data_IF_712576079984
#
_entry.id   IF_712576079984
#
_cell.length_a   1.000
_cell.length_b   1.000
_cell.length_c   1.000
_cell.angle_alpha   90.00
_cell.angle_beta   90.00
_cell.angle_gamma   90.00
#
_symmetry.space_group_name_H-M   'P 1'
#
loop_
_entity.id
_entity.type
_entity.pdbx_description
1 polymer ?
#
# COMPACT_ATOMS: atom_id res chain seq x y z
N UNK A 1 -19.50 -19.38 -16.70
CA UNK A 1 -18.48 -19.56 -15.37
C UNK A 1 -18.20 -18.46 -14.78
N UNK A 2 -18.37 -17.66 -13.68
CA UNK A 2 -17.91 -17.13 -13.10
C UNK A 2 -16.24 -17.56 -12.55
N UNK A 3 -15.32 -16.92 -13.10
CA UNK A 3 -14.10 -17.48 -12.52
C UNK A 3 -14.08 -16.33 -10.62
N UNK A 4 -13.80 -16.88 -9.61
CA UNK A 4 -13.38 -15.91 -8.61
C UNK A 4 -11.70 -15.22 -9.08
N UNK A 5 -11.85 -14.44 -8.84
CA UNK A 5 -10.56 -13.51 -8.68
C UNK A 5 -9.29 -14.39 -7.88
N UNK A 6 -8.46 -14.93 -8.61
CA UNK A 6 -7.41 -15.49 -7.87
C UNK A 6 -6.80 -15.33 -6.58
N UNK A 7 -7.13 -14.18 -5.90
CA UNK A 7 -6.96 -13.31 -4.58
C UNK A 7 -7.67 -14.45 -3.90
N UNK A 8 -9.00 -14.49 -4.21
CA UNK A 8 -10.40 -15.14 -3.64
C UNK A 8 -10.10 -16.09 -3.21
N UNK A 9 -9.53 -17.07 -4.59
CA UNK A 9 -9.35 -18.57 -4.48
C UNK A 9 -8.37 -19.23 -3.54
N UNK A 10 -7.35 -18.22 -3.05
CA UNK A 10 -6.50 -18.14 -2.01
C UNK A 10 -6.78 -18.53 -0.35
N UNK A 11 -7.73 -17.57 -0.58
CA UNK A 11 -8.80 -18.10 0.45
C UNK A 11 -10.27 -18.83 0.87
N UNK A 12 -10.63 -19.09 -0.14
CA UNK A 12 -11.80 -20.04 -0.16
C UNK A 12 -11.22 -21.25 -0.32
N UNK A 13 -10.29 -21.65 -1.62
CA UNK A 13 -10.37 -22.76 -1.64
C UNK A 13 -9.39 -23.70 -0.50
N UNK A 14 -10.34 -25.10 -0.19
CA UNK A 14 -9.68 -26.27 1.20
C UNK A 14 -10.17 -24.99 2.03
N UNK A 15 -11.00 -24.57 2.50
CA UNK A 15 -11.35 -23.73 3.70
C UNK A 15 -10.63 -22.76 4.36
N UNK A 16 -9.36 -22.50 3.25
CA UNK A 16 -7.69 -21.93 3.40
C UNK A 16 -7.91 -21.07 4.36
N UNK A 17 -8.95 -19.66 4.08
CA UNK A 17 -9.41 -18.39 5.48
C UNK A 17 -9.49 -19.29 6.69
N UNK A 18 -10.72 -19.81 6.93
CA UNK A 18 -11.39 -20.50 8.58
C UNK A 18 -10.11 -21.02 9.32
N UNK A 19 -9.07 -22.08 8.15
CA UNK A 19 -8.50 -22.95 8.80
C UNK A 19 -7.11 -21.95 9.22
N UNK A 20 -6.80 -20.92 8.42
CA UNK A 20 -6.32 -20.16 8.52
C UNK A 20 -6.30 -19.16 9.96
N UNK A 21 -7.66 -18.91 10.62
CA UNK A 21 -8.22 -18.24 11.49
C UNK A 21 -8.03 -18.88 12.71
N UNK A 22 -8.34 -20.44 12.27
CA UNK A 22 -8.30 -21.41 13.75
C UNK A 22 -6.70 -21.33 14.36
N UNK A 23 -5.93 -21.49 13.48
CA UNK A 23 -4.38 -21.62 13.68
C UNK A 23 -3.73 -20.69 13.94
N UNK A 24 -3.98 -19.60 13.83
CA UNK A 24 -3.22 -17.82 13.74
C UNK A 24 -3.90 -16.90 14.55
N UNK A 25 -3.70 -16.25 15.37
CA UNK A 25 -4.20 -14.32 15.68
C UNK A 25 -3.98 -13.80 14.99
N UNK A 26 -5.64 -13.20 14.63
CA UNK A 26 -5.75 -12.08 13.58
C UNK A 26 -6.11 -11.24 13.74
N UNK A 27 -6.25 -10.28 13.72
CA UNK A 27 -6.57 -8.67 14.18
C UNK A 27 -7.70 -8.53 13.58
N UNK A 28 -9.01 -7.72 14.38
CA UNK A 28 -10.46 -7.85 14.04
C UNK A 28 -10.45 -6.87 12.93
N UNK A 29 -9.30 -5.56 12.31
CA UNK A 29 -9.81 -5.20 11.27
C UNK A 29 -8.51 -6.14 10.35
N UNK A 30 -7.79 -6.58 10.24
CA UNK A 30 -7.92 -7.70 9.01
C UNK A 30 -8.79 -8.43 8.92
N UNK A 31 -9.41 -9.45 10.11
CA UNK A 31 -10.32 -9.87 9.85
C UNK A 31 -12.10 -9.38 8.13
N UNK A 32 -11.92 -8.21 9.28
CA UNK A 32 -13.10 -7.10 8.30
C UNK A 32 -12.38 -6.73 6.73
N UNK A 33 -11.11 -6.86 6.75
CA UNK A 33 -10.96 -6.09 5.67
C UNK A 33 -10.51 -7.66 4.50
N UNK A 34 -10.41 -8.79 4.97
CA UNK A 34 -10.51 -9.67 4.18
C UNK A 34 -11.83 -10.05 3.77
N UNK A 35 -12.25 -10.21 4.84
CA UNK A 35 -14.18 -10.62 4.34
C UNK A 35 -14.67 -9.76 3.63
N UNK A 36 -14.57 -8.14 3.51
CA UNK A 36 -15.13 -7.58 2.71
C UNK A 36 -14.51 -7.52 1.36
N UNK A 37 -13.22 -8.13 1.11
CA UNK A 37 -12.29 -8.67 -0.23
C UNK A 37 -13.20 -9.76 -0.53
N UNK A 38 -13.17 -10.45 0.28
CA UNK A 38 -13.97 -12.40 -0.63
C UNK A 38 -16.02 -11.68 -0.82
N UNK A 39 -16.79 -10.89 -0.41
CA UNK A 39 -17.75 -9.92 -0.46
C UNK A 39 -17.61 -9.29 -1.76
N UNK A 40 -16.57 -9.11 -1.95
CA UNK A 40 -16.46 -7.55 -3.22
C UNK A 40 -16.83 -8.47 -4.45
N UNK A 41 -17.52 -6.90 -5.49
CA UNK A 41 -18.27 -7.42 -6.47
C UNK A 41 -18.89 -9.21 -6.89
N UNK A 42 -19.85 -9.68 -5.46
CA UNK A 42 -21.12 -10.27 -5.06
C UNK A 42 -22.12 -9.49 -4.97
N UNK A 43 -23.54 -10.14 -4.54
CA UNK A 43 -24.42 -9.23 -4.40
C UNK A 43 -24.76 -9.29 -3.13
N UNK A 44 -23.82 -9.70 -2.59
CA UNK A 44 -24.06 -9.41 -0.79
C UNK A 44 -23.07 -8.33 -0.18
N UNK A 45 -22.39 -7.37 -1.34
CA UNK A 45 -21.86 -5.99 -0.78
C UNK A 45 -22.84 -4.97 -1.90
N UNK A 46 -24.66 -5.14 -2.19
CA UNK A 46 -25.43 -5.21 -3.01
C UNK A 46 -25.03 -5.14 -4.49
N UNK A 47 -26.05 -4.43 -4.93
CA UNK A 47 -26.29 -4.33 -6.67
C UNK A 47 -26.71 -3.34 -7.07
N UNK A 48 -26.43 -2.70 -8.20
CA UNK A 48 -27.28 -1.88 -9.10
C UNK A 48 -27.64 -2.20 -10.75
N UNK A 49 -28.91 -2.59 -10.79
CA UNK A 49 -29.40 -2.75 -11.96
C UNK A 49 -29.44 -1.37 -13.15
N UNK A 50 -29.22 -1.63 -14.20
CA UNK A 50 -29.01 -1.13 -15.29
C UNK A 50 -29.89 -1.39 -16.59
N UNK A 51 -31.00 -0.90 -17.20
CA UNK A 51 -31.51 -1.11 -18.13
C UNK A 51 -31.12 -0.04 -19.64
N UNK A 52 -31.33 -1.01 -20.67
CA UNK A 52 -31.15 -0.08 -22.03
C UNK A 52 -32.23 0.45 -22.01
N UNK A 53 -31.72 1.99 -22.89
CA UNK A 53 -32.69 2.74 -23.29
C UNK A 53 -33.04 2.72 -24.17
N UNK A 54 -33.39 1.69 -24.64
CA UNK A 54 -34.47 1.64 -25.91
C UNK A 54 -35.51 0.98 -25.97
N UNK A 55 -36.79 1.36 -25.89
CA UNK A 55 -38.14 0.24 -25.43
C UNK A 55 -38.06 -0.93 -25.68
N UNK A 56 -37.86 -1.73 -26.70
CA UNK A 56 -37.73 -2.26 -27.62
C UNK A 56 -36.95 -3.44 -26.81
N UNK A 57 -35.82 -3.13 -26.21
CA UNK A 57 -34.41 -3.56 -26.04
C UNK A 57 -34.87 -4.07 -24.39
N UNK A 58 -34.64 -5.38 -24.18
CA UNK A 58 -35.03 -5.88 -23.07
C UNK A 58 -33.52 -6.08 -22.20
N UNK A 59 -32.54 -5.93 -22.67
CA UNK A 59 -30.97 -6.15 -22.38
C UNK A 59 -30.82 -5.36 -20.49
N UNK A 60 -30.96 -6.03 -19.48
CA UNK A 60 -30.43 -5.29 -18.53
C UNK A 60 -28.86 -6.18 -18.18
N UNK A 61 -28.02 -5.08 -17.29
CA UNK A 61 -26.90 -5.05 -16.84
C UNK A 61 -27.21 -5.28 -15.04
N UNK A 62 -26.35 -5.76 -14.27
CA UNK A 62 -26.17 -6.53 -12.82
C UNK A 62 -24.51 -5.51 -12.67
N UNK A 63 -24.51 -4.59 -11.58
CA UNK A 63 -22.94 -4.55 -11.01
C UNK A 63 -23.08 -4.57 -9.71
N UNK A 64 -22.49 -5.57 -9.41
CA UNK A 64 -22.03 -5.45 -7.55
C UNK A 64 -20.63 -4.58 -7.41
N UNK A 65 -21.42 -4.03 -5.91
CA UNK A 65 -20.67 -3.07 -5.48
C UNK A 65 -19.41 -3.26 -5.05
N UNK A 66 -18.11 -2.92 -5.16
CA UNK A 66 -16.91 -2.72 -4.54
C UNK A 66 -16.90 -2.19 -3.43
N UNK A 67 -15.60 -3.64 -2.53
CA UNK A 67 -15.86 -3.28 -0.98
C UNK A 67 -14.45 -2.09 -0.61
N UNK A 68 -13.86 -1.72 -1.60
CA UNK A 68 -12.82 -0.33 -1.15
C UNK A 68 -11.92 -1.06 -0.30
N UNK A 69 -11.39 -2.43 0.08
CA UNK A 69 -10.70 -2.79 0.92
C UNK A 69 -9.29 -2.57 0.84
N UNK A 70 -8.26 -2.64 1.51
CA UNK A 70 -7.21 -2.78 1.85
C UNK A 70 -6.53 -4.21 1.34
N UNK A 71 -7.29 -5.38 1.62
CA UNK A 71 -7.01 -6.48 1.27
C UNK A 71 -7.51 -6.58 -0.48
N UNK A 72 -8.50 -5.78 -1.15
CA UNK A 72 -8.75 -6.00 -2.18
C UNK A 72 -8.25 -5.37 -3.42
N UNK A 73 -7.30 -6.44 -4.40
CA UNK A 73 -6.22 -5.96 -5.29
C UNK A 73 -6.88 -4.84 -6.34
N UNK A 74 -7.90 -5.56 -6.92
CA UNK A 74 -9.21 -5.27 -7.59
C UNK A 74 -9.52 -3.58 -7.43
N UNK A 75 -10.06 -3.45 -6.46
CA UNK A 75 -10.16 -1.83 -5.52
C UNK A 75 -9.55 -0.89 -5.61
N UNK A 76 -7.85 -1.46 -4.92
CA UNK A 76 -6.73 -1.03 -4.71
C UNK A 76 -5.93 -0.66 -6.24
N UNK A 77 -6.64 -1.39 -7.16
CA UNK A 77 -6.09 -0.71 -8.59
C UNK A 77 -6.91 0.74 -8.65
N UNK A 78 -8.35 0.68 -8.68
CA UNK A 78 -9.27 1.73 -8.87
C UNK A 78 -8.06 3.08 -7.59
N UNK A 79 -8.05 2.55 -6.65
CA UNK A 79 -7.56 3.90 -5.32
C UNK A 79 -6.28 4.15 -5.97
N UNK A 80 -5.22 3.25 -6.64
CA UNK A 80 -4.56 3.80 -7.01
C UNK A 80 -4.31 4.41 -8.78
N UNK A 81 -5.11 4.46 -9.26
CA UNK A 81 -5.41 5.14 -10.58
C UNK A 81 -5.95 6.09 -9.96
N UNK A 82 -6.80 6.94 -9.22
CA UNK A 82 -7.57 7.76 -8.74
C UNK A 82 -6.21 8.83 -8.15
N UNK A 83 -5.32 8.33 -7.53
CA UNK A 83 -3.93 8.69 -7.12
C UNK A 83 -3.02 9.37 -7.86
N UNK A 84 -2.76 8.09 -8.20
CA UNK A 84 -2.06 8.52 -9.97
C UNK A 84 -2.70 9.81 -10.59
N UNK A 85 -3.71 9.75 -11.32
CA UNK A 85 -4.07 11.06 -11.54
C UNK A 85 -3.80 12.36 -10.82
N UNK A 86 -4.26 12.23 -9.85
CA UNK A 86 -4.08 13.45 -8.46
C UNK A 86 -2.67 14.13 -8.97
N UNK A 87 -1.68 13.24 -8.77
CA UNK A 87 -0.30 13.65 -8.52
C UNK A 87 -0.13 14.74 -9.79
N UNK A 88 -0.46 14.63 -10.83
CA UNK A 88 -0.85 15.48 -11.78
C UNK A 88 -0.09 17.10 -11.87
N UNK A 89 -1.62 17.77 -10.28
CA UNK A 89 -1.46 18.99 -9.91
C UNK A 89 -0.76 19.24 -8.43
N UNK A 90 -0.29 18.10 -8.39
CA UNK A 90 -0.16 18.24 -6.50
C UNK A 90 1.75 18.33 -6.90
N UNK A 91 1.99 17.40 -7.57
CA UNK A 91 4.03 17.48 -8.26
C UNK A 91 4.49 18.52 -8.94
N UNK A 92 5.02 19.60 -8.73
CA UNK A 92 5.69 20.50 -9.72
C UNK A 92 6.61 19.58 -10.62
N UNK A 93 7.11 19.70 -11.50
CA UNK A 93 7.55 19.72 -12.77
C UNK A 93 9.16 20.65 -12.16
N UNK A 94 9.86 19.64 -11.44
CA UNK A 94 11.03 20.15 -11.12
C UNK A 94 11.83 19.10 -11.85
N UNK A 95 13.41 19.25 -11.08
CA UNK A 95 14.01 18.21 -10.74
C UNK A 95 13.82 17.44 -9.25
N UNK A 96 13.75 16.11 -9.54
CA UNK A 96 13.55 15.27 -8.34
C UNK A 96 14.58 14.27 -8.03
N UNK A 97 14.32 13.61 -6.70
CA UNK A 97 15.30 12.81 -6.03
C UNK A 97 14.64 11.32 -5.46
N UNK A 98 14.92 10.47 -5.80
CA UNK A 98 14.22 9.07 -5.48
C UNK A 98 15.21 8.49 -4.69
N UNK A 99 14.78 8.64 -3.51
CA UNK A 99 15.70 7.35 -2.28
C UNK A 99 15.21 6.68 -1.81
N UNK A 100 15.50 5.25 -1.97
CA UNK A 100 15.22 4.03 -0.77
C UNK A 100 15.58 3.88 0.37
N UNK A 101 15.24 3.96 1.87
CA UNK A 101 15.90 3.79 2.91
C UNK A 101 15.30 2.48 3.26
N UNK A 102 16.38 2.13 3.41
CA UNK A 102 15.88 0.48 4.40
C UNK A 102 17.18 0.79 5.27
N UNK A 103 16.88 -0.59 6.20
CA UNK A 103 17.49 -1.15 7.29
C UNK A 103 17.84 -2.87 7.59
N UNK A 104 19.25 -2.86 8.81
CA UNK A 104 20.00 -4.41 8.42
C UNK A 104 18.16 -5.35 8.63
N UNK A 105 18.32 -6.44 8.19
CA UNK A 105 17.20 -7.42 8.32
C UNK A 105 17.24 -7.90 9.34
N UNK A 106 18.49 -7.66 10.45
CA UNK A 106 18.06 -7.42 11.92
C UNK A 106 17.14 -6.95 12.69
N UNK A 107 16.77 -5.75 12.13
CA UNK A 107 16.34 -4.98 13.02
C UNK A 107 14.28 -5.04 12.16
N UNK A 108 14.46 -5.62 10.80
CA UNK A 108 13.00 -6.00 10.51
C UNK A 108 12.17 -6.74 11.76
N UNK A 109 11.95 -7.65 12.16
CA UNK A 109 11.23 -8.23 13.41
C UNK A 109 10.68 -6.99 14.19
N UNK A 110 11.47 -5.94 14.81
CA UNK A 110 10.79 -4.82 15.86
C UNK A 110 9.17 -3.58 15.25
N UNK A 111 9.76 -3.90 13.71
CA UNK A 111 8.45 -3.42 12.87
C UNK A 111 7.76 -4.11 12.19
N UNK A 112 7.70 -5.50 12.65
CA UNK A 112 6.62 -6.49 11.92
C UNK A 112 5.32 -6.26 12.62
N UNK A 113 4.85 -6.01 11.67
CA UNK A 113 2.80 -4.71 12.40
C UNK A 113 3.00 -4.60 13.51
N UNK A 114 4.17 -3.67 13.55
CA UNK A 114 3.72 -2.61 14.41
C UNK A 114 3.81 -1.32 14.00
N UNK A 115 2.61 -1.21 13.43
CA UNK A 115 2.38 0.07 12.93
C UNK A 115 2.24 1.13 13.51
N UNK A 116 2.70 1.62 14.95
CA UNK A 116 3.15 2.54 15.96
C UNK A 116 4.55 2.58 15.09
N UNK A 117 5.31 1.90 15.34
CA UNK A 117 6.75 2.06 14.66
C UNK A 117 6.96 2.80 13.36
N UNK A 118 6.15 1.87 12.29
CA UNK A 118 5.82 2.30 11.22
C UNK A 118 5.61 3.17 10.61
N UNK A 119 4.49 4.26 11.62
CA UNK A 119 4.27 5.25 10.91
C UNK A 119 5.58 5.95 11.97
N UNK A 120 6.53 5.75 12.44
CA UNK A 120 7.69 7.22 12.89
C UNK A 120 8.60 6.59 11.57
N UNK A 121 8.49 5.43 10.87
CA UNK A 121 9.58 5.71 9.84
C UNK A 121 9.74 6.61 8.90
N UNK A 122 8.21 7.17 9.16
CA UNK A 122 8.32 8.67 7.54
C UNK A 122 8.75 9.51 8.40
N UNK A 123 9.04 10.12 9.77
CA UNK A 123 9.83 11.18 10.06
C UNK A 123 11.16 10.93 10.56
N UNK A 124 11.63 9.86 10.69
CA UNK A 124 13.25 10.01 10.47
C UNK A 124 13.48 9.56 9.46
N UNK A 125 12.77 8.98 7.88
CA UNK A 125 12.90 9.39 6.82
C UNK A 125 13.29 10.65 6.25
N UNK A 126 12.23 11.56 6.47
CA UNK A 126 12.42 13.04 6.05
C UNK A 126 13.12 13.78 6.75
N UNK A 127 14.31 13.35 8.09
CA UNK A 127 14.56 14.08 8.92
C UNK A 127 16.03 15.05 8.16
N UNK A 128 16.67 14.07 7.52
CA UNK A 128 17.64 14.77 6.91
C UNK A 128 17.73 15.88 5.76
N UNK A 129 16.72 15.70 5.29
CA UNK A 129 15.77 16.46 4.21
C UNK A 129 16.05 17.72 4.79
N UNK A 130 14.74 17.36 5.88
CA UNK A 130 14.02 18.99 6.48
C UNK A 130 15.06 19.81 6.75
N UNK A 131 15.88 18.87 7.91
CA UNK A 131 17.14 19.35 8.47
C UNK A 131 18.27 20.51 7.30
N UNK A 132 18.16 19.89 6.45
CA UNK A 132 19.46 20.59 5.14
C UNK A 132 18.56 21.75 4.98
N UNK A 133 17.32 21.35 4.37
CA UNK A 133 16.78 22.40 3.40
C UNK A 133 16.43 24.03 4.54
N UNK A 134 16.34 23.50 5.90
CA UNK A 134 15.90 24.20 6.94
C UNK A 134 17.32 25.37 7.42
N UNK A 135 18.49 24.69 7.03
CA UNK A 135 19.32 25.44 7.35
C UNK A 135 19.57 26.68 6.22
N UNK A 136 19.41 25.94 4.93
CA UNK A 136 19.41 26.59 3.35
C UNK A 136 18.38 27.89 3.43
N UNK A 137 17.34 27.91 4.35
CA UNK A 137 16.02 28.63 4.39
C UNK A 137 15.00 28.55 3.44
N UNK A 138 15.44 27.38 2.90
CA UNK A 138 14.48 26.38 1.73
C UNK A 138 13.49 25.82 2.17
N UNK A 139 12.10 25.95 1.86
CA UNK A 139 10.81 25.18 1.86
C UNK A 139 11.11 24.19 0.72
N UNK A 140 11.01 23.00 0.79
CA UNK A 140 11.30 21.59 -0.22
C UNK A 140 10.44 20.79 0.13
N UNK A 141 9.52 20.48 -1.69
CA UNK A 141 8.75 18.93 -1.17
C UNK A 141 9.30 17.32 -1.03
N UNK A 142 8.60 17.10 -0.02
CA UNK A 142 8.68 16.00 0.09
C UNK A 142 7.42 14.87 0.10
N UNK A 143 7.76 13.82 -0.39
CA UNK A 143 6.12 12.75 -0.80
C UNK A 143 7.59 11.28 -0.09
N UNK A 144 6.35 10.75 1.04
CA UNK A 144 7.14 9.11 1.26
C UNK A 144 5.99 8.32 1.64
N UNK A 145 6.33 7.05 1.20
CA UNK A 145 5.50 6.18 0.60
C UNK A 145 6.19 4.53 1.66
N UNK A 146 6.02 3.91 2.50
CA UNK A 146 6.07 2.51 3.05
C UNK A 146 5.77 1.37 2.43
N UNK A 147 6.64 0.88 1.97
CA UNK A 147 6.77 -0.34 1.82
C UNK A 147 6.70 -1.62 3.12
N UNK A 148 5.79 -2.55 3.58
CA UNK A 148 6.72 -3.44 4.42
C UNK A 148 6.55 -4.53 3.94
N UNK A 149 7.00 -4.98 2.77
CA UNK A 149 7.21 -6.06 2.10
C UNK A 149 8.64 -6.33 1.01
N UNK A 150 9.32 -7.34 0.74
CA UNK A 150 10.36 -7.30 -0.25
C UNK A 150 9.40 -8.69 -1.65
N UNK A 151 10.45 -8.52 -2.82
CA UNK A 151 10.19 -9.03 -3.51
C UNK A 151 9.34 -10.83 -3.39
N UNK A 152 10.16 -11.32 -2.15
CA UNK A 152 9.59 -12.65 -1.71
C UNK A 152 8.17 -12.56 -0.78
N UNK A 153 7.80 -11.42 -0.55
CA UNK A 153 6.90 -10.77 0.35
C UNK A 153 6.76 -11.14 1.62
N UNK A 154 8.39 -11.18 2.33
CA UNK A 154 9.12 -11.34 3.33
C UNK A 154 8.64 -9.65 3.81
N UNK A 155 8.59 -9.81 5.40
CA UNK A 155 8.90 -8.42 6.11
C UNK A 155 9.92 -7.62 5.66
N UNK A 156 9.97 -6.44 5.22
CA UNK A 156 10.99 -6.09 4.55
C UNK A 156 10.73 -4.30 4.92
N UNK A 157 10.53 -3.61 5.87
CA UNK A 157 10.05 -2.39 5.92
C UNK A 157 11.52 -1.28 5.74
N UNK A 158 10.92 -0.53 4.56
CA UNK A 158 11.53 0.47 4.05
C UNK A 158 10.45 1.90 3.35
N UNK A 159 11.20 2.70 3.37
CA UNK A 159 10.57 4.22 2.75
C UNK A 159 11.10 4.48 1.27
N UNK A 160 10.11 4.07 0.83
CA UNK A 160 10.43 4.97 -0.47
C UNK A 160 10.11 6.98 -0.45
N UNK A 161 11.23 7.54 -0.52
CA UNK A 161 11.24 8.82 -0.74
C UNK A 161 11.39 9.45 -1.89
N UNK A 162 10.68 10.45 -2.18
CA UNK A 162 10.81 11.77 -3.09
C UNK A 162 10.93 12.78 -2.99
N UNK A 163 12.55 13.26 -3.20
CA UNK A 163 12.38 15.30 -2.72
C UNK A 163 12.59 15.93 -3.79
N UNK A 164 12.11 17.22 -3.63
CA UNK A 164 12.14 18.59 -5.44
C UNK A 164 14.30 18.47 -4.61
N UNK A 165 14.32 18.73 -5.97
CA UNK A 165 15.73 19.28 -5.97
C UNK A 165 16.20 20.91 -6.02
N UNK A 166 15.45 21.30 -6.01
CA UNK A 166 14.93 22.47 -5.26
C UNK A 166 13.93 22.85 -4.39
N UNK A 167 14.11 24.14 -3.78
CA UNK A 167 12.75 24.75 -2.56
C UNK A 167 12.68 26.10 -2.99
N UNK A 168 11.22 26.36 -2.23
CA UNK A 168 10.98 27.91 -1.97
C UNK A 168 11.74 28.60 -1.25
N UNK A 169 12.38 30.07 -1.77
CA UNK A 169 12.78 30.41 -0.49
C UNK A 169 11.86 31.51 0.20
N UNK A 170 12.03 32.06 0.92
CA UNK A 170 11.12 33.45 1.97
C UNK A 170 10.61 34.42 0.70
N UNK A 171 11.49 34.60 -0.18
CA UNK A 171 11.17 35.41 -1.38
C UNK A 171 10.30 35.12 -2.44
N UNK A 172 9.82 33.96 -2.41
CA UNK A 172 9.18 33.03 -3.09
C UNK A 172 9.92 32.62 -4.28
N UNK A 173 11.22 32.47 -3.97
CA UNK A 173 12.00 32.38 -5.42
C UNK A 173 12.28 30.69 -5.45
N UNK A 174 12.74 30.63 -6.34
CA UNK A 174 13.33 28.85 -6.75
C UNK A 174 14.73 28.45 -6.77
N UNK A 175 15.50 28.00 -5.78
CA UNK A 175 16.88 27.47 -5.22
C UNK A 175 17.14 26.29 -5.19
N UNK A 176 18.09 25.62 -5.77
CA UNK A 176 18.31 24.04 -6.26
C UNK A 176 18.94 23.92 -4.83
N UNK A 177 18.94 22.50 -4.66
CA UNK A 177 19.57 22.09 -3.05
C UNK A 177 19.80 20.44 -3.30
N UNK A 178 21.19 20.23 -2.59
CA UNK A 178 21.79 19.15 -3.25
C UNK A 178 22.07 18.31 -1.98
N UNK A 179 21.28 16.55 -1.65
CA UNK A 179 21.59 15.94 -0.71
C UNK A 179 22.59 14.82 -0.60
N UNK A 180 23.54 15.28 -0.25
CA UNK A 180 25.41 13.91 -0.38
C UNK A 180 24.23 13.11 1.05
N UNK A 181 24.90 11.59 -0.01
CA UNK A 181 24.17 9.95 0.42
C UNK A 181 24.51 10.25 1.80
N UNK A 182 25.73 10.06 1.64
CA UNK A 182 26.48 10.04 3.38
C UNK A 182 26.24 10.53 4.41
N UNK A 183 25.69 11.89 4.37
CA UNK A 183 24.91 12.84 5.37
C UNK A 183 23.15 12.28 5.78
N UNK A 184 22.52 11.66 4.74
CA UNK A 184 21.58 11.73 4.45
C UNK A 184 21.38 10.00 4.98
N UNK A 185 22.22 9.05 4.87
CA UNK A 185 22.45 7.73 5.69
C UNK A 185 23.15 7.76 7.11
N UNK A 186 23.99 8.23 7.25
CA UNK A 186 24.28 8.52 8.76
C UNK A 186 23.12 9.34 9.87
N UNK A 187 22.12 10.25 9.07
CA UNK A 187 21.17 10.64 9.60
C UNK A 187 19.79 9.45 10.04
N UNK A 188 19.58 8.82 9.04
CA UNK A 188 18.74 7.86 9.33
C UNK A 188 19.24 6.52 9.97
N UNK A 189 20.55 6.11 10.24
CA UNK A 189 20.70 5.36 11.18
C UNK A 189 20.48 5.88 12.50
N UNK A 190 21.12 7.02 12.75
CA UNK A 190 20.88 7.49 14.10
C UNK A 190 19.18 7.89 14.14
N UNK A 191 18.76 8.37 13.25
CA UNK A 191 17.21 8.26 13.42
C UNK A 191 16.43 6.49 13.96
N UNK A 192 16.58 6.08 13.15
CA UNK A 192 16.40 4.30 13.79
C UNK A 192 16.80 3.90 14.69
N UNK A 193 18.39 4.17 14.70
CA UNK A 193 18.88 3.47 16.45
C UNK A 193 18.19 4.33 17.47
N UNK A 194 17.88 5.87 17.41
CA UNK A 194 17.52 6.39 18.07
C UNK A 194 15.96 5.58 18.75
N UNK A 195 15.36 5.78 18.05
CA UNK A 195 13.60 5.35 17.53
C UNK A 195 13.65 3.88 18.59
N UNK A 196 14.09 2.95 18.08
CA UNK A 196 14.05 1.35 18.70
C UNK A 196 14.27 1.93 20.09
N UNK A 197 15.59 2.87 20.48
CA UNK A 197 16.33 2.74 22.05
C UNK A 197 15.06 3.63 22.79
N UNK A 198 14.36 4.30 22.06
CA UNK A 198 12.97 5.27 22.88
C UNK A 198 12.22 4.19 23.26
N UNK A 199 11.87 3.03 22.03
CA UNK A 199 10.60 2.10 22.00
C UNK A 199 10.79 0.96 22.76
N UNK A 200 11.91 0.59 23.26
CA UNK A 200 12.57 -0.18 24.26
C UNK A 200 11.19 -1.08 25.25
N UNK A 201 10.60 -0.42 26.41
CA UNK A 201 9.74 -1.19 26.98
C UNK A 201 8.41 -1.23 26.47
N UNK A 202 7.67 -0.60 24.94
CA UNK A 202 7.06 -0.86 24.20
C UNK A 202 7.31 -2.24 23.73
N UNK A 203 8.53 -2.26 23.16
CA UNK A 203 8.78 -3.16 22.04
C UNK A 203 9.05 -4.76 22.92
N UNK A 204 9.77 -4.97 24.35
CA UNK A 204 9.90 -5.86 24.98
C UNK A 204 10.60 -6.98 24.03
N UNK A 205 12.08 -6.72 23.68
CA UNK A 205 12.55 -7.15 22.91
C UNK A 205 12.63 -8.93 22.70
N UNK A 206 12.90 -9.23 24.29
CA UNK A 206 12.96 -10.37 24.94
C UNK A 206 11.78 -11.39 24.66
N UNK A 207 10.84 -10.88 24.72
CA UNK A 207 9.46 -11.48 23.85
C UNK A 207 9.06 -11.75 22.46
N UNK A 208 9.83 -11.31 21.58
CA UNK A 208 10.04 -11.38 20.21
C UNK A 208 10.54 -12.93 19.94
N UNK A 209 10.35 -13.78 19.11
CA UNK A 209 11.21 -14.91 18.35
C UNK A 209 12.26 -14.84 18.14
N UNK A 210 13.26 -15.80 18.55
CA UNK A 210 14.92 -15.30 18.33
C UNK A 210 15.56 -14.35 19.39
N UNK A 211 14.87 -13.55 19.83
CA UNK A 211 15.51 -12.20 20.87
C UNK A 211 15.39 -12.63 22.12
N UNK A 212 15.10 -13.47 23.04
CA UNK A 212 15.53 -13.55 24.25
C UNK A 212 16.74 -13.31 24.77
N UNK A 213 18.24 -13.39 24.07
CA UNK A 213 18.79 -12.65 24.68
C UNK A 213 19.30 -11.72 25.06
N UNK A 214 18.26 -10.28 24.62
CA UNK A 214 17.96 -9.32 24.64
C UNK A 214 17.32 -8.53 25.94
N UNK A 215 18.10 -9.21 26.98
CA UNK A 215 17.45 -9.66 28.62
C UNK A 215 16.91 -8.04 29.34
N UNK A 216 17.92 -6.87 28.65
CA UNK A 216 18.01 -5.73 29.34
C UNK A 216 17.64 -4.76 28.56
N UNK A 217 18.22 -3.17 29.58
CA UNK A 217 18.22 -1.94 28.37
C UNK A 217 19.69 -1.67 27.38
N UNK A 218 20.51 -2.19 28.68
CA UNK A 218 22.11 -1.65 28.28
C UNK A 218 21.98 -3.22 27.45
N UNK A 219 22.04 -4.40 27.19
CA UNK A 219 22.23 -5.72 26.47
C UNK A 219 21.13 -5.10 25.05
N UNK A 220 20.10 -4.22 24.54
CA UNK A 220 19.48 -4.14 23.81
C UNK A 220 20.35 -2.59 22.91
N UNK A 221 21.13 -2.32 23.83
CA UNK A 221 22.02 -0.61 23.38
C UNK A 221 22.99 -1.51 22.69
N UNK A 222 23.67 -2.26 23.05
CA UNK A 222 24.74 -3.34 22.80
C UNK A 222 24.43 -4.04 21.31
N UNK A 223 23.10 -4.41 21.13
CA UNK A 223 22.65 -4.46 20.18
C UNK A 223 22.29 -3.84 19.16
N UNK A 224 22.01 -2.85 19.37
CA UNK A 224 21.46 -1.49 18.58
C UNK A 224 22.71 -1.21 17.99
N UNK A 225 23.90 -0.63 19.31
CA UNK A 225 25.36 -0.66 18.97
C UNK A 225 26.02 -1.25 17.48
N UNK A 226 25.88 -2.77 17.62
CA UNK A 226 25.89 -3.26 16.66
C UNK A 226 25.80 -3.22 15.58
N UNK A 227 24.81 -3.39 15.14
CA UNK A 227 23.33 -2.84 14.12
C UNK A 227 23.89 -1.71 13.47
N UNK A 228 24.04 -1.05 14.13
CA UNK A 228 24.38 0.29 13.75
C UNK A 228 25.79 0.73 12.91
N UNK A 229 26.64 0.36 13.49
CA UNK A 229 28.11 0.11 12.52
C UNK A 229 28.28 -0.65 11.43
N UNK A 230 26.88 -1.39 11.38
CA UNK A 230 27.04 -2.83 9.66
C UNK A 230 26.42 -1.43 9.24
N UNK A 231 26.90 -1.76 7.55
CA UNK A 231 26.77 -1.25 6.47
C UNK A 231 25.53 -0.95 5.90
N UNK A 232 24.57 -0.26 6.16
CA UNK A 232 23.32 0.74 5.45
C UNK A 232 23.33 0.64 4.03
N UNK A 233 22.30 -0.31 3.22
CA UNK A 233 21.99 -0.01 2.04
C UNK A 233 21.39 1.39 1.92
N UNK A 234 21.47 2.64 1.52
CA UNK A 234 20.26 3.32 1.14
C UNK A 234 20.82 3.23 -0.69
N UNK A 235 20.12 3.31 -1.12
CA UNK A 235 19.60 3.67 -3.24
C UNK A 235 19.38 5.05 -3.10
N UNK A 236 20.32 5.57 -3.71
CA UNK A 236 19.88 7.35 -4.08
C UNK A 236 19.65 6.92 -5.96
N UNK A 237 18.98 7.05 -6.25
CA UNK A 237 18.22 6.96 -7.93
C UNK A 237 19.03 8.67 -8.57
N UNK A 238 19.21 8.04 -10.16
CA UNK A 238 19.75 9.18 -10.32
C UNK A 238 18.66 10.19 -10.76
N UNK A 239 18.88 11.23 -10.27
CA UNK A 239 17.90 12.88 -10.49
C UNK A 239 16.76 12.52 -11.64
N UNK A 240 15.35 13.07 -11.78
CA UNK A 240 14.52 12.64 -12.88
C UNK A 240 14.30 14.32 -13.10
N UNK A 241 13.52 14.60 -13.71
CA UNK A 241 13.38 15.70 -14.11
C UNK A 241 11.23 15.23 -14.23
N UNK A 242 10.47 15.67 -13.40
CA UNK A 242 9.30 15.88 -12.75
C UNK A 242 9.61 14.44 -12.22
N UNK A 243 8.08 14.07 -10.69
CA UNK A 243 8.07 13.11 -10.20
C UNK A 243 7.78 12.19 -11.24
N UNK A 244 6.87 12.18 -12.24
CA UNK A 244 6.26 10.82 -13.01
C UNK A 244 6.68 9.70 -13.35
N UNK A 245 7.66 8.83 -13.55
CA UNK A 245 8.23 7.71 -13.16
C UNK A 245 8.01 7.02 -12.08
N UNK A 246 8.39 8.63 -10.48
CA UNK A 246 8.44 7.83 -9.58
C UNK A 246 6.91 7.50 -8.85
N UNK A 247 5.90 8.12 -9.71
CA UNK A 247 4.30 7.87 -9.36
C UNK A 247 4.01 6.89 -9.95
N UNK A 248 4.19 6.78 -10.87
CA UNK A 248 3.72 5.36 -11.60
C UNK A 248 4.43 4.57 -10.90
N UNK A 249 5.60 4.20 -10.86
CA UNK A 249 6.46 3.02 -10.28
C UNK A 249 5.78 2.60 -8.74
N UNK A 250 5.66 3.65 -7.54
CA UNK A 250 5.08 3.42 -6.68
C UNK A 250 3.80 3.26 -6.13
N UNK A 251 2.72 3.99 -7.13
CA UNK A 251 1.68 3.93 -6.83
C UNK A 251 0.87 2.42 -7.06
N UNK A 252 1.79 1.49 -8.57
CA UNK A 252 1.82 0.24 -8.55
C UNK A 252 1.36 -0.64 -7.24
N UNK A 253 1.82 -0.30 -5.50
CA UNK A 253 1.80 -0.78 -4.68
C UNK A 253 1.57 -0.61 -3.28
N UNK A 254 0.97 0.64 -3.26
CA UNK A 254 0.45 1.76 -1.91
C UNK A 254 -0.84 1.25 -1.96
N UNK A 255 -1.81 0.99 -2.44
CA UNK A 255 -3.30 1.12 -2.53
C UNK A 255 -4.04 -0.06 -2.22
N UNK A 256 -2.86 -1.55 -2.90
CA UNK A 256 -3.21 -2.46 -3.16
C UNK A 256 -2.34 -3.59 -2.30
N UNK A 257 -2.57 -5.16 -1.95
CA UNK A 257 -2.09 -6.18 -1.61
C UNK A 257 -0.48 -6.04 -2.25
N UNK A 258 0.46 -6.78 -1.52
CA UNK A 258 2.03 -6.71 -2.15
C UNK A 258 1.77 -7.92 -3.14
N UNK A 259 0.52 -8.33 -3.38
CA UNK A 259 0.59 -9.61 -4.80
C UNK A 259 -0.45 -9.30 -5.44
N UNK A 260 -0.30 -9.37 -6.95
CA UNK A 260 -0.86 -9.31 -7.92
C UNK A 260 -1.59 -10.33 -8.25
N UNK A 261 -2.63 -10.13 -8.78
CA UNK A 261 -3.72 -11.01 -8.95
C UNK A 261 -2.89 -12.25 -10.48
N UNK A 262 -2.16 -11.92 -11.00
CA UNK A 262 -1.24 -12.62 -12.25
C UNK A 262 -0.41 -13.54 -10.93
N UNK A 263 0.22 -13.16 -10.38
CA UNK A 263 0.68 -13.98 -9.31
C UNK A 263 0.14 -15.25 -8.51
N UNK A 264 -1.11 -15.10 -8.95
CA UNK A 264 -2.30 -16.35 -8.42
C UNK A 264 -2.57 -16.60 -9.32
N UNK A 265 -2.83 -16.36 -10.73
CA UNK A 265 -3.27 -16.84 -11.45
C UNK A 265 -3.72 -18.13 -11.77
N UNK A 266 -2.31 -19.47 -11.55
CA UNK A 266 -2.33 -20.74 -11.51
C UNK A 266 -3.07 -21.55 -10.31
N UNK A 267 -3.45 -20.62 -9.22
CA UNK A 267 -3.54 -21.46 -7.92
C UNK A 267 -4.73 -21.99 -8.02
N UNK A 268 -4.32 -23.86 -7.83
CA UNK A 268 -5.69 -24.39 -7.94
C UNK A 268 -5.82 -25.70 -6.50
N UNK A 269 -4.96 -24.50 -5.20
CA UNK A 269 -5.57 -25.62 -4.28
C UNK A 269 -3.97 -25.66 -3.88
N UNK A 270 -3.60 -26.10 -2.48
CA UNK A 270 -2.44 -26.65 -2.36
C UNK A 270 -1.39 -25.40 -1.87
N UNK A 271 0.11 -25.70 -3.06
CA UNK A 271 0.81 -25.23 -2.96
C UNK A 271 1.00 -23.81 -3.80
N UNK A 272 1.30 -22.52 -3.14
CA UNK A 272 1.33 -21.13 -3.86
C UNK A 272 3.01 -21.31 -4.80
N UNK A 273 2.96 -21.60 -5.93
CA UNK A 273 4.10 -21.19 -6.87
C UNK A 273 4.30 -19.67 -7.20
N UNK A 274 5.32 -18.73 -6.33
CA UNK A 274 5.11 -17.40 -6.27
C UNK A 274 6.58 -17.68 -7.38
N UNK A 275 6.40 -16.50 -8.40
CA UNK A 275 7.12 -15.94 -8.84
C UNK A 275 7.86 -14.27 -8.55
N UNK A 276 9.18 -14.37 -8.37
CA UNK A 276 9.36 -13.06 -8.28
C UNK A 276 10.89 -12.47 -8.66
N UNK A 277 11.55 -11.76 -9.68
CA UNK A 277 12.67 -10.95 -10.15
C UNK A 277 13.68 -11.08 -8.67
N UNK A 278 14.20 -11.55 -8.67
CA UNK A 278 15.76 -11.56 -7.85
C UNK A 278 16.93 -10.92 -8.50
N UNK A 279 16.98 -9.74 -7.40
CA UNK A 279 18.04 -8.38 -8.34
C UNK A 279 19.73 -8.67 -8.26
N UNK A 280 19.69 -9.93 -7.16
CA UNK A 280 21.30 -10.27 -6.93
C UNK A 280 21.51 -11.21 -7.90
N UNK A 281 20.24 -12.43 -8.22
CA UNK A 281 21.03 -12.84 -9.43
C UNK A 281 20.70 -12.52 -10.98
N UNK A 282 19.71 -11.20 -11.17
CA UNK A 282 19.57 -10.58 -12.05
C UNK A 282 18.41 -11.57 -12.83
N UNK A 283 17.94 -12.73 -12.21
CA UNK A 283 17.04 -13.50 -12.88
C UNK A 283 15.60 -13.99 -11.99
N UNK A 284 14.57 -14.41 -12.63
CA UNK A 284 13.55 -14.81 -12.36
C UNK A 284 13.62 -15.75 -11.54
N UNK A 285 12.93 -16.24 -9.82
CA UNK A 285 12.80 -17.11 -9.60
C UNK A 285 11.86 -17.37 -8.85
N UNK A 286 11.66 -18.94 -8.53
CA UNK A 286 10.49 -19.21 -7.77
C UNK A 286 10.85 -19.79 -6.37
N UNK A 287 9.35 -19.40 -5.40
CA UNK A 287 9.31 -20.02 -4.13
C UNK A 287 8.23 -20.88 -4.25
N UNK A 288 8.13 -21.92 -3.81
CA UNK A 288 7.10 -22.75 -3.60
C UNK A 288 6.70 -22.34 -1.56
N UNK A 289 5.11 -21.98 -1.60
CA UNK A 289 4.81 -21.80 -0.12
C UNK A 289 3.68 -22.12 0.33
N UNK A 290 3.35 -22.77 1.08
CA UNK A 290 2.12 -23.29 1.92
C UNK A 290 1.14 -22.01 1.54
N UNK A 291 -0.76 -23.00 1.35
CA UNK A 291 -1.42 -21.93 0.91
C UNK A 291 -1.57 -20.92 2.32
N UNK A 292 -1.44 -21.67 3.74
CA UNK A 292 -1.38 -20.85 4.76
C UNK A 292 -0.15 -19.86 5.42
N UNK A 293 1.21 -19.91 4.58
CA UNK A 293 2.07 -18.98 4.35
C UNK A 293 1.82 -17.98 3.76
N UNK A 294 0.98 -17.84 2.14
CA UNK A 294 1.03 -17.28 1.30
C UNK A 294 -0.37 -16.13 2.29
N UNK A 295 -1.20 -16.95 2.84
CA UNK A 295 -2.31 -15.87 3.67
C UNK A 295 -1.66 -15.42 4.57
N UNK A 296 -0.33 -16.15 5.38
CA UNK A 296 0.15 -15.14 6.42
C UNK A 296 1.16 -13.98 5.73
N UNK A 297 1.08 -14.13 4.78
CA UNK A 297 2.02 -12.76 4.05
C UNK A 297 0.89 -11.75 4.15
N UNK A 298 0.30 -12.16 3.02
CA UNK A 298 -1.26 -11.25 2.39
C UNK A 298 -1.55 -10.08 3.67
N UNK A 299 -1.93 -11.00 4.63
CA UNK A 299 -2.66 -10.48 5.94
C UNK A 299 -1.53 -9.70 6.54
N UNK A 300 -0.44 -9.91 6.55
CA UNK A 300 0.15 -9.38 7.70
C UNK A 300 0.70 -7.95 6.95
N UNK A 301 0.63 -7.67 5.64
CA UNK A 301 0.89 -6.20 5.12
C UNK A 301 -0.52 -5.82 4.43
N UNK A 302 -1.56 -5.70 5.36
CA UNK A 302 -3.03 -5.15 5.39
C UNK A 302 -2.76 -4.13 6.50
N UNK A 303 -2.62 -2.66 6.01
CA UNK A 303 -2.28 -1.44 7.04
C UNK A 303 -3.54 -1.62 8.15
N UNK A 304 -2.62 -1.25 9.25
CA UNK A 304 -3.75 -0.67 10.56
C UNK A 304 -4.92 0.27 9.98
N UNK A 305 -5.95 0.13 11.10
CA UNK A 305 -7.19 1.07 10.45
C UNK A 305 -6.59 2.44 10.45
N UNK A 306 -7.20 3.14 9.48
CA UNK A 306 -6.76 4.82 9.35
C UNK A 306 -5.41 4.98 8.61
N UNK A 307 -4.14 4.02 8.99
CA UNK A 307 -2.78 4.27 8.48
C UNK A 307 -2.69 5.04 6.95
N UNK A 308 -1.87 5.94 7.24
CA UNK A 308 -1.68 6.02 5.59
C UNK A 308 -0.41 5.82 4.91
N UNK A 309 -0.27 4.90 3.96
CA UNK A 309 1.12 4.65 3.54
C UNK A 309 1.93 5.71 2.62
N UNK A 310 0.80 6.95 2.55
CA UNK A 310 1.56 8.01 1.74
C UNK A 310 1.61 9.05 2.65
N UNK A 311 2.71 9.83 2.66
CA UNK A 311 2.53 11.45 3.33
C UNK A 311 3.66 12.28 2.25
N UNK A 312 3.07 13.29 2.87
CA UNK A 312 3.46 14.78 2.13
C UNK A 312 4.15 15.63 2.86
N UNK A 313 5.45 16.15 2.98
CA UNK A 313 6.24 17.29 3.81
C UNK A 313 6.35 18.16 3.04
N UNK A 314 7.08 19.03 4.02
CA UNK A 314 7.70 20.49 2.93
C UNK A 314 6.05 21.14 2.25
N UNK A 315 6.13 21.62 1.41
CA UNK A 315 5.39 22.83 0.60
C UNK A 315 4.11 21.79 0.50
N UNK A 316 4.55 20.59 0.23
CA UNK A 316 3.37 19.17 -0.11
C UNK A 316 2.66 18.75 0.63
N UNK A 317 3.16 19.18 2.21
CA UNK A 317 2.46 18.96 3.38
C UNK A 317 0.69 19.23 3.20
N UNK A 318 -0.27 18.94 3.77
CA UNK A 318 -1.69 18.84 3.50
C UNK A 318 -2.37 20.32 3.50
N UNK A 319 -1.40 20.86 5.16
CA UNK A 319 -1.91 21.95 5.42
C UNK A 319 -1.01 23.02 4.90
N UNK A 320 -0.22 23.09 4.15
CA UNK A 320 0.90 24.30 3.47
C UNK A 320 0.33 24.08 2.01
N UNK A 321 -0.06 23.17 1.23
CA UNK A 321 0.02 22.73 -0.22
C UNK A 321 -0.83 23.78 -0.80
N UNK A 322 -2.08 24.46 0.06
CA UNK A 322 -2.98 25.35 -0.95
C UNK A 322 -2.53 26.69 -1.21
N UNK A 323 -1.70 26.63 0.39
CA UNK A 323 -0.81 28.29 0.12
C UNK A 323 0.34 28.43 -0.39
N UNK A 324 1.28 27.26 -0.79
CA UNK A 324 2.52 27.12 -0.98
C UNK A 324 2.64 26.87 -2.50
N UNK A 325 1.86 25.49 -2.75
CA UNK A 325 2.18 25.42 -4.32
C UNK A 325 1.62 26.05 -5.34
N UNK A 326 0.47 27.42 -5.30
CA UNK A 326 0.96 28.41 -6.62
C UNK A 326 2.08 28.75 -6.60
N UNK A 327 2.97 29.65 -5.13
CA UNK A 327 4.05 29.95 -5.09
C UNK A 327 5.07 29.16 -6.14
N UNK A 328 4.93 27.83 -6.01
CA UNK A 328 6.08 26.97 -6.23
C UNK A 328 5.77 26.53 -7.89
N UNK A 329 4.64 26.95 -8.38
CA UNK A 329 4.58 26.96 -10.16
C UNK A 329 5.12 28.22 -10.25
N UNK A 330 4.82 29.71 -9.94
CA UNK A 330 5.20 31.03 -10.62
C UNK A 330 6.60 30.74 -10.41
N UNK A 331 7.40 30.60 -9.02
CA UNK A 331 8.77 30.23 -9.01
C UNK A 331 9.45 29.45 -10.35
N UNK A 332 9.05 28.26 -10.42
CA UNK A 332 9.34 27.45 -11.67
C UNK A 332 8.71 27.91 -13.03
N UNK A 333 8.00 29.08 -13.59
CA UNK A 333 7.74 29.50 -14.30
C UNK A 333 6.43 28.37 -14.76
N UNK A 334 5.87 27.70 -14.34
CA UNK A 334 4.70 26.73 -14.91
C UNK A 334 3.84 27.50 -14.74
N UNK A 335 2.50 26.56 -15.87
CA UNK A 335 1.22 26.83 -15.75
C UNK A 335 1.03 25.94 -14.26
N UNK A 336 -0.61 26.51 -13.85
CA UNK A 336 -0.65 26.28 -12.66
C UNK A 336 -2.02 24.72 -13.29
N UNK A 337 -1.68 23.73 -12.93
CA UNK A 337 -2.11 22.47 -13.32
C UNK A 337 -3.81 22.53 -12.83
N UNK A 338 -4.49 22.29 -14.05
CA UNK A 338 -6.20 22.22 -13.10
C UNK A 338 -6.60 20.51 -12.74
N UNK A 339 -7.23 20.52 -11.73
CA UNK A 339 -7.53 19.47 -11.32
C UNK A 339 -8.08 18.42 -11.63
N UNK A 340 -7.51 17.21 -11.74
CA UNK A 340 -7.46 16.46 -12.59
C UNK A 340 -8.87 15.41 -12.51
N UNK A 341 -9.97 14.77 -13.69
CA UNK A 341 -10.84 14.32 -12.98
C UNK A 341 -10.20 12.77 -12.26
N UNK A 342 -11.15 12.25 -11.44
CA UNK A 342 -10.82 10.90 -10.98
C UNK A 342 -11.47 9.75 -11.73
N UNK A 343 -10.41 9.27 -12.50
CA UNK A 343 -11.24 8.02 -13.65
C UNK A 343 -11.90 7.18 -12.23
N UNK A 344 -13.53 7.30 -12.93
CA UNK A 344 -13.88 6.16 -13.00
C UNK A 344 -14.13 4.87 -12.69
N UNK A 345 -15.66 3.92 -12.53
CA UNK A 345 -15.17 3.02 -12.88
C UNK A 345 -15.39 2.44 -14.77
N UNK A 346 -16.41 3.01 -15.02
CA UNK A 346 -16.48 3.10 -16.50
C UNK A 346 -15.08 3.28 -17.53
N UNK A 347 -14.74 4.51 -17.21
CA UNK A 347 -13.28 5.11 -17.44
C UNK A 347 -12.25 4.25 -17.60
N UNK A 348 -12.12 3.08 -16.61
CA UNK A 348 -11.38 2.11 -15.79
C UNK A 348 -11.27 0.87 -17.26
N UNK A 349 -12.70 0.44 -16.88
CA UNK A 349 -13.53 -0.48 -17.86
C UNK A 349 -13.05 -0.26 -18.91
N UNK A 350 -13.48 0.46 -19.80
CA UNK A 350 -13.47 1.14 -21.63
C UNK A 350 -11.70 1.25 -21.81
N UNK A 351 -10.86 1.61 -20.75
CA UNK A 351 -9.15 1.34 -20.77
C UNK A 351 -8.54 0.58 -20.90
N UNK A 352 -9.15 -0.70 -20.18
CA UNK A 352 -8.56 -1.45 -19.76
C UNK A 352 -9.28 -3.19 -21.05
N UNK A 353 -10.79 -2.91 -21.52
CA UNK A 353 -11.33 -3.69 -22.23
C UNK A 353 -11.82 -3.29 -23.66
N UNK A 354 -11.32 -1.91 -23.55
CA UNK A 354 -11.97 -1.12 -24.76
C UNK A 354 -13.71 -1.35 -25.19
N UNK A 355 -13.90 -1.41 -24.54
CA UNK A 355 -15.28 -1.59 -24.06
C UNK A 355 -15.88 -1.04 -23.13
N UNK A 356 -17.20 0.51 -23.05
CA UNK A 356 -17.80 0.93 -22.56
C UNK A 356 -18.63 -0.43 -21.82
N UNK A 357 -18.59 -0.08 -20.69
CA UNK A 357 -19.76 -1.34 -19.32
C UNK A 357 -20.90 -0.59 -19.49
N UNK A 358 -21.37 0.19 -19.76
CA UNK A 358 -22.70 0.91 -19.74
C UNK A 358 -23.04 1.52 -21.22
N UNK A 359 -22.18 0.04 -22.42
CA UNK A 359 -23.23 0.34 -23.86
C UNK A 359 -24.06 -0.79 -23.72
N UNK A 360 -25.06 -1.16 -23.99
CA UNK A 360 -25.82 -2.13 -24.89
C UNK A 360 -25.01 -3.45 -25.61
N UNK A 361 -25.33 -4.52 -25.32
CA UNK A 361 -24.40 -5.29 -26.16
C UNK A 361 -25.65 -5.33 -27.62
N UNK A 362 -27.09 -5.45 -27.14
CA UNK A 362 -27.98 -6.01 -28.41
C UNK A 362 -27.73 -4.98 -28.96
N UNK A 363 -28.13 -3.51 -29.28
CA UNK A 363 -28.37 -2.82 -29.98
C UNK A 363 -27.38 -1.15 -29.54
N UNK A 364 -26.79 -1.27 -28.55
CA UNK A 364 -25.68 -0.05 -28.61
C UNK A 364 -25.89 1.01 -27.85
N UNK A 365 -27.20 1.22 -27.88
CA UNK A 365 -27.85 2.24 -26.71
C UNK A 365 -27.04 2.23 -25.52
N UNK A 366 -27.05 3.59 -24.54
CA UNK A 366 -27.24 3.43 -23.24
C UNK A 366 -27.65 2.63 -22.42
N UNK A 367 -27.03 2.09 -21.54
CA UNK A 367 -27.63 1.77 -20.37
C UNK A 367 -27.79 2.48 -19.22
N UNK A 368 -29.21 2.25 -18.73
CA UNK A 368 -29.67 3.26 -17.76
C UNK A 368 -29.87 3.31 -16.66
N UNK A 369 -29.35 3.61 -15.69
CA UNK A 369 -29.55 3.44 -13.96
C UNK A 369 -30.86 3.20 -13.61
N UNK A 370 -31.44 2.24 -13.29
CA UNK A 370 -32.97 1.61 -12.59
C UNK A 370 -33.11 1.78 -11.51
N UNK A 371 -32.01 0.61 -10.72
CA UNK A 371 -32.91 0.43 -9.37
C UNK A 371 -31.20 0.15 -8.56
N UNK A 372 -31.31 0.14 -7.29
CA UNK A 372 -29.94 -0.30 -6.62
C UNK A 372 -31.32 -0.96 -5.14
N UNK A 373 -30.03 -2.25 -5.21
CA UNK A 373 -30.33 -3.12 -3.79
C UNK A 373 -29.34 -3.18 -2.95
N UNK A 374 -29.69 -3.00 -1.51
CA UNK A 374 -28.49 -2.88 -0.47
C UNK A 374 -27.85 -3.97 -0.05
N UNK A 375 -26.74 -3.88 -0.27
CA UNK A 375 -26.31 -4.97 0.36
C UNK A 375 -25.53 -5.29 2.02
N UNK A 376 -25.60 -6.91 2.48
CA UNK A 376 -25.46 -7.12 4.21
C UNK A 376 -23.60 -5.92 4.06
N UNK A 377 -23.92 -5.41 5.48
CA UNK A 377 -22.61 -4.93 6.19
C UNK A 377 -21.25 -5.81 6.43
N UNK A 378 -20.50 -5.24 6.14
CA UNK A 378 -19.39 -6.37 6.29
C UNK A 378 -19.04 -6.79 8.08
N UNK A 379 -19.48 -5.62 8.65
CA UNK A 379 -19.36 -6.51 10.48
C UNK A 379 -20.29 -8.05 10.77
N UNK A 380 -21.69 -7.62 10.14
CA UNK A 380 -22.80 -9.02 9.71
C UNK A 380 -21.89 -9.88 8.57
N UNK A 381 -21.58 -9.88 7.91
CA UNK A 381 -20.68 -10.99 7.16
C UNK A 381 -19.75 -11.37 7.90
N UNK A 382 -19.31 -10.89 8.75
CA UNK A 382 -18.10 -11.28 9.35
C UNK A 382 -18.71 -11.98 10.87
N UNK A 383 -19.72 -11.35 11.82
CA UNK A 383 -20.35 -12.11 12.39
C UNK A 383 -21.33 -13.36 12.11
N UNK A 384 -22.26 -13.65 11.28
CA UNK A 384 -22.16 -14.72 9.79
C UNK A 384 -21.18 -16.19 9.54
N UNK A 385 -19.71 -15.43 9.27
CA UNK A 385 -18.93 -16.46 9.29
C UNK A 385 -18.52 -16.92 10.83
N UNK A 386 -18.34 -15.93 11.84
CA UNK A 386 -17.83 -16.62 12.89
C UNK A 386 -18.88 -17.83 13.00
N UNK A 387 -19.98 -17.57 13.34
CA UNK A 387 -21.70 -18.56 13.48
C UNK A 387 -21.48 -20.34 13.36
N UNK A 388 -20.84 -19.93 11.70
CA UNK A 388 -21.03 -21.17 10.84
C UNK A 388 -19.15 -21.41 11.23
N UNK A 389 -18.38 -21.17 11.70
CA UNK A 389 -17.18 -21.77 11.90
C UNK A 389 -17.50 -22.06 12.96
N UNK A 390 -18.12 -21.55 14.24
CA UNK A 390 -18.56 -22.13 15.51
C UNK A 390 -19.56 -23.33 15.63
N UNK A 391 -20.58 -23.52 14.59
CA UNK A 391 -21.13 -24.82 14.31
C UNK A 391 -20.68 -25.84 13.34
N UNK A 392 -19.57 -25.45 12.60
CA UNK A 392 -18.57 -26.13 11.95
C UNK A 392 -18.00 -27.19 13.10
N UNK A 393 -17.31 -26.50 13.82
CA UNK A 393 -16.30 -27.03 15.04
C UNK A 393 -17.13 -27.73 15.77
N UNK A 394 -18.71 -27.37 16.17
CA UNK A 394 -19.36 -28.25 17.68
C UNK A 394 -20.13 -29.71 16.53
N UNK A 395 -20.28 -29.29 15.13
CA UNK A 395 -20.58 -30.54 14.41
C UNK A 395 -19.05 -31.89 14.71
N UNK A 396 -18.12 -31.27 14.60
CA UNK A 396 -16.81 -32.18 14.15
C UNK A 396 -16.63 -32.33 15.86
N UNK A 397 -16.63 -31.92 16.98
CA UNK A 397 -16.55 -32.51 18.25
C UNK A 397 -17.78 -33.21 18.34
N UNK A 398 -19.49 -33.46 17.96
CA UNK A 398 -19.72 -34.72 18.11
C UNK A 398 -19.91 -35.84 18.04
N UNK A 399 -18.71 -36.14 17.19
CA UNK A 399 -18.23 -37.41 17.06
C UNK A 399 -16.89 -37.70 17.36
#
# INVERSE_FOLDING_TARGET
MYIPRPAKLLFQYDDGWNRFIDNNSVDEWQLLCVEKMLACSTCAMGVRRYCCSSPECTHSRFFCQTCKSKACSACGLKGTEQWIAQQRHILPDCEWQHITLTMPHLLWPFFNNNWILLNQLFRCATRAMLKHAKRLGLEIGIFCALHTYGRQLNQHPHIHLSVTRGGLTQYDTWKPIFFKKKDVEKVWRSAIVRLLRDSYFQLQPNKLPNFGHIRDYPTWCRYLNAQFQRYWKVHFAKKTRGAWHNVKYLGRYLKRPPISASQLKHYSGGTVVHHYYDHHSQQYRRQTLSQEEMIRRYVSHIPARHFKMIRYYGFLANRKRGRLLPKVYDALDMNHPNVPEKPGFAALIKGFLNTDPYQCILCGNRLRFMSAEKGIHAVTLLSERRDKMAQKRWLQTAV
#
